data_IF_975636737361
#
_entry.id   IF_975636737361
#
_cell.length_a   1.000
_cell.length_b   1.000
_cell.length_c   1.000
_cell.angle_alpha   90.00
_cell.angle_beta   90.00
_cell.angle_gamma   90.00
#
_symmetry.space_group_name_H-M   'P 1'
#
loop_
_entity.id
_entity.type
_entity.pdbx_description
1 polymer ?
#
# COMPACT_ATOMS: atom_id res chain seq x y z
N UNK A 1 -22.73 7.84 13.74
CA UNK A 1 -21.19 8.02 14.06
C UNK A 1 -20.60 8.26 14.82
N UNK A 2 -19.69 8.03 15.75
CA UNK A 2 -18.63 9.26 16.33
C UNK A 2 -18.08 10.39 15.66
N UNK A 3 -18.31 11.15 16.46
CA UNK A 3 -17.57 12.44 15.61
C UNK A 3 -15.94 12.71 16.22
N UNK A 4 -15.41 12.29 14.96
CA UNK A 4 -13.73 12.02 14.58
C UNK A 4 -13.13 14.00 14.39
N UNK A 5 -12.35 14.01 15.71
CA UNK A 5 -11.69 14.78 15.68
C UNK A 5 -10.83 15.10 14.31
N UNK A 6 -11.38 16.80 13.97
CA UNK A 6 -10.37 16.85 12.39
C UNK A 6 -9.05 16.57 12.21
N UNK A 7 -8.18 16.45 13.25
CA UNK A 7 -6.85 16.15 13.54
C UNK A 7 -6.60 14.59 12.91
N UNK A 8 -7.76 13.64 13.11
CA UNK A 8 -7.87 12.14 13.33
C UNK A 8 -8.70 11.97 11.56
N UNK A 9 -9.08 12.91 11.28
CA UNK A 9 -9.86 12.66 10.15
C UNK A 9 -8.78 13.07 8.64
N UNK A 10 -8.21 14.39 8.84
CA UNK A 10 -7.19 14.56 8.64
C UNK A 10 -5.83 13.23 8.18
N UNK A 11 -5.74 13.13 9.42
CA UNK A 11 -4.81 11.84 9.40
C UNK A 11 -4.69 10.26 8.98
N UNK A 12 -6.29 9.67 8.58
CA UNK A 12 -6.65 9.17 7.61
C UNK A 12 -6.72 9.35 6.90
N UNK A 13 -7.06 10.85 5.73
CA UNK A 13 -7.29 11.17 4.66
C UNK A 13 -5.60 10.74 4.23
N UNK A 14 -4.42 11.28 5.08
CA UNK A 14 -3.26 11.44 4.32
C UNK A 14 -2.96 9.79 4.59
N UNK A 15 -2.89 8.49 4.98
CA UNK A 15 -3.00 7.13 5.30
C UNK A 15 -3.53 6.95 3.93
N UNK A 16 -5.01 7.05 3.63
CA UNK A 16 -5.72 6.54 2.76
C UNK A 16 -4.88 7.17 1.09
N UNK A 17 -4.30 8.19 1.15
CA UNK A 17 -3.56 8.70 -0.49
C UNK A 17 -2.40 7.72 -0.07
N UNK A 18 -1.29 7.90 0.90
CA UNK A 18 -0.38 6.87 0.83
C UNK A 18 -1.19 5.20 0.45
N UNK A 19 -1.57 4.88 0.97
CA UNK A 19 -1.99 3.62 0.28
C UNK A 19 -2.47 3.05 -0.88
N UNK A 20 -3.80 4.35 -1.55
CA UNK A 20 -3.93 4.39 -2.86
C UNK A 20 -2.57 4.78 -3.73
N UNK A 21 -1.32 5.16 -3.70
CA UNK A 21 -0.49 5.47 -4.05
C UNK A 21 0.37 4.46 -3.97
N UNK A 22 0.42 3.40 -2.93
CA UNK A 22 1.26 1.91 -3.26
C UNK A 22 0.38 1.11 -3.83
N UNK A 23 -0.64 1.06 -3.74
CA UNK A 23 -1.72 0.21 -4.90
C UNK A 23 -1.64 0.57 -6.69
N UNK A 24 -1.39 1.78 -6.85
CA UNK A 24 -1.29 2.23 -8.05
C UNK A 24 0.21 2.08 -8.91
N UNK A 25 1.17 1.63 -7.29
CA UNK A 25 2.65 1.26 -8.04
C UNK A 25 2.85 -0.31 -8.22
N UNK A 26 1.75 -0.96 -7.37
CA UNK A 26 1.38 -2.72 -7.68
C UNK A 26 1.07 -2.93 -8.51
N UNK A 27 -0.18 -1.97 -9.21
CA UNK A 27 -0.90 -2.00 -10.18
C UNK A 27 -0.05 -1.73 -11.89
N UNK A 28 1.08 -1.06 -11.65
CA UNK A 28 2.28 -0.67 -12.32
C UNK A 28 3.01 -2.29 -12.71
N UNK A 29 2.83 -2.93 -11.68
CA UNK A 29 3.54 -4.84 -11.87
C UNK A 29 2.41 -5.41 -12.76
N UNK A 30 1.48 -5.29 -12.85
CA UNK A 30 0.36 -6.21 -13.39
C UNK A 30 0.66 -5.90 -14.95
N UNK A 31 0.52 -6.59 -15.71
CA UNK A 31 -0.35 -6.75 -17.34
C UNK A 31 -1.02 -6.36 -17.72
N UNK A 32 -2.25 -6.28 -16.46
CA UNK A 32 -3.57 -5.46 -16.58
C UNK A 32 -3.54 -4.31 -15.73
N UNK A 33 -3.53 -3.10 -16.06
CA UNK A 33 -3.30 -1.76 -15.35
C UNK A 33 -5.23 -1.61 -14.83
N UNK A 34 -5.45 -1.91 -15.71
CA UNK A 34 -7.18 -2.16 -15.20
C UNK A 34 -7.69 -3.09 -14.19
N UNK A 35 -7.08 -4.01 -13.72
CA UNK A 35 -7.33 -5.19 -12.37
C UNK A 35 -7.18 -4.36 -11.27
N UNK A 36 -6.56 -2.62 -10.99
CA UNK A 36 -6.35 -2.04 -9.91
C UNK A 36 -7.64 -1.92 -9.35
N UNK A 37 -8.74 -1.84 -10.26
CA UNK A 37 -10.10 -1.39 -10.06
C UNK A 37 -11.15 -1.88 -9.80
N UNK A 38 -10.81 -3.42 -10.19
CA UNK A 38 -11.66 -4.55 -9.92
C UNK A 38 -12.13 -5.43 -8.93
N UNK A 39 -11.59 -5.29 -8.04
CA UNK A 39 -11.70 -5.60 -6.59
C UNK A 39 -10.90 -5.37 -5.71
N UNK A 40 -11.10 -5.12 -4.15
CA UNK A 40 -10.07 -5.44 -3.47
C UNK A 40 -8.91 -6.00 -3.19
N UNK A 41 -7.69 -5.46 -3.68
CA UNK A 41 -6.13 -6.46 -3.62
C UNK A 41 -6.15 -7.16 -5.02
N UNK A 42 -7.33 -6.49 -5.79
CA UNK A 42 -6.44 -7.32 -7.04
C UNK A 42 -5.10 -6.80 -7.51
N UNK A 43 -4.89 -5.40 -7.58
CA UNK A 43 -3.69 -5.23 -8.00
C UNK A 43 -2.42 -5.78 -7.17
N UNK A 44 -2.30 -6.24 -5.67
CA UNK A 44 -1.47 -6.91 -5.09
C UNK A 44 -1.38 -8.26 -5.77
N UNK A 45 -2.84 -9.05 -6.02
CA UNK A 45 -2.81 -10.19 -6.37
C UNK A 45 -1.83 -10.54 -7.76
N UNK A 46 -2.22 -9.77 -8.60
CA UNK A 46 -1.44 -9.58 -9.81
C UNK A 46 0.31 -9.47 -9.78
N UNK A 47 0.23 -7.98 -8.90
CA UNK A 47 1.80 -7.86 -8.89
C UNK A 47 2.41 -9.08 -8.36
N UNK A 48 2.12 -9.88 -7.02
CA UNK A 48 2.59 -11.40 -7.14
C UNK A 48 2.93 -12.40 -7.89
N UNK A 49 1.81 -12.50 -9.03
CA UNK A 49 1.82 -13.63 -9.83
C UNK A 49 3.40 -12.65 -11.40
N UNK A 50 2.93 -11.55 -10.99
CA UNK A 50 4.16 -10.54 -11.73
C UNK A 50 5.73 -11.08 -11.68
N UNK A 51 5.86 -11.16 -9.96
CA UNK A 51 7.25 -11.04 -9.34
C UNK A 51 7.19 -12.67 -8.97
N UNK A 52 6.15 -13.22 -9.03
CA UNK A 52 6.40 -14.86 -9.05
C UNK A 52 7.50 -15.45 -10.08
N UNK A 53 6.98 -14.90 -11.08
CA UNK A 53 8.09 -14.80 -12.56
C UNK A 53 9.28 -14.59 -12.97
N UNK A 54 9.61 -13.69 -11.96
CA UNK A 54 10.40 -12.90 -11.82
C UNK A 54 11.78 -12.75 -10.15
N UNK A 55 12.32 -14.20 -10.80
CA UNK A 55 13.28 -14.51 -9.68
C UNK A 55 14.22 -13.17 -8.74
N UNK A 56 13.96 -12.40 -7.77
CA UNK A 56 14.60 -11.96 -6.56
C UNK A 56 13.91 -10.87 -5.62
N UNK A 57 14.69 -9.91 -5.85
CA UNK A 57 13.86 -9.29 -4.19
C UNK A 57 12.84 -8.12 -4.56
N UNK A 58 12.21 -8.21 -5.62
CA UNK A 58 11.35 -7.79 -6.22
C UNK A 58 9.81 -8.36 -5.20
N UNK A 59 9.92 -9.78 -4.98
CA UNK A 59 8.89 -10.40 -4.05
C UNK A 59 8.95 -9.55 -2.63
N UNK A 60 10.14 -9.41 -2.34
CA UNK A 60 10.33 -9.16 -0.71
C UNK A 60 9.90 -7.84 -0.29
N UNK A 61 9.70 -6.70 -1.58
CA UNK A 61 8.87 -5.31 -1.72
C UNK A 61 7.47 -5.54 -2.11
N UNK A 62 7.36 -6.61 -2.70
CA UNK A 62 5.95 -6.36 -2.58
C UNK A 62 5.05 -7.51 -1.77
N UNK A 63 5.84 -8.02 -0.86
CA UNK A 63 5.21 -8.60 0.45
C UNK A 63 5.60 -7.62 1.84
N UNK A 64 6.02 -6.51 1.31
CA UNK A 64 6.18 -5.67 2.52
C UNK A 64 5.45 -4.53 1.77
N UNK A 65 4.74 -4.46 0.77
CA UNK A 65 3.55 -3.30 0.34
C UNK A 65 2.50 -4.30 0.80
N UNK A 66 2.08 -5.53 0.77
CA UNK A 66 0.95 -5.87 1.12
C UNK A 66 0.51 -5.67 2.54
N UNK A 67 1.34 -6.35 3.23
CA UNK A 67 1.65 -5.99 4.92
C UNK A 67 1.29 -4.47 5.69
N UNK A 68 2.00 -3.82 5.02
CA UNK A 68 1.33 -2.47 5.40
C UNK A 68 0.03 -1.75 4.71
N UNK A 69 -0.46 -2.51 3.91
CA UNK A 69 -1.64 -2.23 3.28
C UNK A 69 -2.77 -3.37 4.12
N UNK A 70 -2.22 -4.41 4.34
CA UNK A 70 -3.37 -4.87 5.58
C UNK A 70 -3.25 -4.17 6.79
N UNK A 71 -2.35 -3.71 7.44
CA UNK A 71 -2.02 -2.78 8.08
C UNK A 71 -3.20 -1.88 8.55
N UNK A 72 -2.72 -0.94 7.63
CA UNK A 72 -3.72 0.42 7.41
C UNK A 72 -4.93 0.27 7.05
N UNK A 73 -5.29 -1.09 6.54
CA UNK A 73 -6.96 -1.99 6.10
C UNK A 73 -7.46 -1.96 7.85
N UNK A 74 -6.97 -2.48 8.52
CA UNK A 74 -6.83 -3.19 9.64
C UNK A 74 -7.14 -1.90 10.86
N UNK A 75 -6.00 -0.62 10.37
CA UNK A 75 -6.58 0.57 11.79
C UNK A 75 -8.15 0.64 11.15
N UNK A 76 -8.04 1.10 9.99
CA UNK A 76 -9.39 1.36 9.68
C UNK A 76 -10.98 0.48 10.48
N UNK A 77 -10.61 -0.64 10.04
CA UNK A 77 -11.73 -1.89 10.78
C UNK A 77 -11.66 -2.04 11.93
N UNK A 78 -10.12 -1.61 12.74
CA UNK A 78 -10.58 -1.60 14.37
C UNK A 78 -11.14 -0.05 14.67
N UNK A 79 -11.06 1.00 14.22
CA UNK A 79 -11.86 2.87 14.20
C UNK A 79 -13.15 2.29 14.10
N UNK A 80 -14.08 1.54 13.20
CA UNK A 80 -15.03 1.18 13.10
C UNK A 80 -15.89 0.52 14.03
N UNK A 81 -15.39 -0.28 14.51
CA UNK A 81 -15.49 -1.41 15.26
C UNK A 81 -15.36 -1.20 16.79
N UNK A 82 -14.17 -1.05 17.30
CA UNK A 82 -14.17 -1.03 18.48
C UNK A 82 -14.62 0.11 19.38
N UNK A 83 -15.57 1.27 19.06
CA UNK A 83 -15.32 2.33 19.36
C UNK A 83 -14.37 3.12 20.13
N UNK A 84 -13.21 2.62 19.88
CA UNK A 84 -11.94 2.78 20.26
C UNK A 84 -11.48 4.77 19.90
N UNK A 85 -10.78 5.31 21.53
CA UNK A 85 -9.94 6.73 20.81
C UNK A 85 -9.08 6.24 19.31
N UNK A 86 -9.56 7.14 18.50
CA UNK A 86 -9.18 7.17 16.59
C UNK A 86 -7.65 8.53 17.54
N UNK A 87 -6.87 7.66 17.70
CA UNK A 87 -5.29 8.15 17.60
C UNK A 87 -4.48 8.53 16.38
N UNK A 88 -4.66 10.39 15.75
CA UNK A 88 -4.27 10.19 14.80
C UNK A 88 -2.44 10.27 14.65
N UNK A 89 -1.60 10.15 16.13
CA UNK A 89 -0.06 9.99 15.54
C UNK A 89 0.01 8.28 15.17
N UNK A 90 -1.40 7.20 15.59
CA UNK A 90 -1.11 6.05 14.86
C UNK A 90 -1.48 5.90 13.06
N UNK A 91 -2.06 6.77 12.72
CA UNK A 91 -2.63 6.79 11.66
C UNK A 91 -1.29 7.12 10.51
N UNK A 92 -0.59 8.44 11.10
CA UNK A 92 0.58 9.11 10.78
C UNK A 92 2.02 8.21 10.97
N UNK A 93 1.95 7.09 11.96
CA UNK A 93 2.72 6.29 11.52
C UNK A 93 3.08 5.60 10.57
N UNK A 94 1.11 4.44 10.61
CA UNK A 94 1.44 3.97 9.19
C UNK A 94 1.04 4.24 8.14
N UNK A 95 1.15 5.71 7.86
CA UNK A 95 1.07 6.67 6.37
C UNK A 95 2.42 6.38 6.35
N UNK A 96 4.04 6.77 7.23
CA UNK A 96 4.98 7.07 7.26
C UNK A 96 6.39 5.47 7.11
N UNK A 97 5.01 4.52 7.30
CA UNK A 97 5.44 3.04 6.77
C UNK A 97 5.07 3.26 5.08
N UNK A 98 3.50 2.81 5.00
CA UNK A 98 3.26 2.79 3.79
C UNK A 98 4.60 3.64 3.08
N UNK A 99 4.71 4.99 2.65
CA UNK A 99 5.54 5.65 2.09
C UNK A 99 6.48 5.49 2.14
N UNK A 100 7.53 4.07 2.81
CA UNK A 100 8.63 3.78 2.92
C UNK A 100 8.91 2.25 2.07
N UNK A 101 7.37 1.89 2.29
CA UNK A 101 7.37 0.70 1.22
C UNK A 101 7.20 0.93 -0.30
N UNK A 102 6.20 2.10 -0.41
CA UNK A 102 6.24 2.62 -1.95
C UNK A 102 7.62 3.52 -2.64
N UNK A 103 8.33 3.79 -1.40
CA UNK A 103 9.84 4.31 -2.07
C UNK A 103 10.55 3.42 -2.51
N UNK A 104 10.77 2.01 -1.30
CA UNK A 104 11.57 1.19 -1.56
C UNK A 104 11.18 0.30 -2.82
N UNK A 105 9.65 0.10 -3.43
CA UNK A 105 9.25 -0.46 -4.05
C UNK A 105 9.39 0.20 -5.47
N UNK A 106 9.70 1.33 -5.88
CA UNK A 106 9.89 2.20 -6.70
C UNK A 106 11.21 2.19 -7.02
N UNK A 107 12.04 2.73 -5.65
CA UNK A 107 13.72 2.00 -6.46
C UNK A 107 13.46 0.57 -7.07
N UNK A 108 13.04 -0.77 -6.65
CA UNK A 108 13.20 -2.17 -7.11
C UNK A 108 12.85 -2.36 -8.38
N UNK A 109 11.68 -1.50 -8.75
CA UNK A 109 11.24 -1.08 -10.16
C UNK A 109 11.72 -0.57 -11.46
N UNK A 110 12.77 0.35 -10.86
CA UNK A 110 13.75 1.45 -11.76
C UNK A 110 15.01 0.82 -11.82
N UNK A 111 14.90 0.15 -10.82
CA UNK A 111 16.82 -0.94 -10.75
C UNK A 111 16.62 -2.06 -12.18
N UNK A 112 15.12 -2.38 -11.72
CA UNK A 112 14.98 -3.93 -12.82
C UNK A 112 14.98 -3.35 -14.30
N UNK A 113 14.59 -2.11 -14.55
CA UNK A 113 14.16 -1.56 -16.13
C UNK A 113 15.16 -1.06 -16.65
N UNK A 114 16.35 -0.91 -15.74
CA UNK A 114 17.68 -0.57 -15.92
C UNK A 114 18.91 -2.06 -16.40
N UNK A 115 18.77 -2.44 -15.96
CA UNK A 115 18.83 -3.91 -16.46
C UNK A 115 18.53 -4.81 -17.91
N UNK A 116 17.48 -4.24 -17.82
CA UNK A 116 17.32 -4.56 -19.31
C UNK A 116 17.44 -4.01 -20.80
N UNK A 117 18.37 -2.68 -20.69
CA UNK A 117 18.95 -2.03 -21.72
C UNK A 117 20.16 -1.78 -21.53
N UNK A 118 20.82 -3.21 -21.11
CA UNK A 118 21.98 -3.18 -21.05
C UNK A 118 22.65 -4.64 -21.83
#
# INVERSE_FOLDING_TARGET
MPHLPEKTLAAIGRMTVAAADLEHLLAGLSADPAATFARPGAALGEAREAVRAASGHQVAAVEAAATQLAVAQSALRRLWLTEAPADSAAFDEITAHLRRCHDWLAQHLRSARNVVLQ
#
